data_IF_773355278050
#
_entry.id   IF_773355278050
#
_cell.length_a   1.000
_cell.length_b   1.000
_cell.length_c   1.000
_cell.angle_alpha   90.00
_cell.angle_beta   90.00
_cell.angle_gamma   90.00
#
_symmetry.space_group_name_H-M   'P 1'
#
loop_
_entity.id
_entity.type
_entity.pdbx_description
1 polymer ?
#
# COMPACT_ATOMS: atom_id res chain seq x y z
N UNK A 1 -1.36 57.25 -16.09
CA UNK A 1 -1.27 56.07 -16.65
C UNK A 1 -1.34 55.17 -16.03
N UNK A 2 -1.76 54.17 -16.29
CA UNK A 2 -2.01 52.77 -15.08
C UNK A 2 -0.79 52.03 -15.34
N UNK A 3 -0.12 52.20 -13.91
CA UNK A 3 1.15 51.40 -14.17
C UNK A 3 1.10 49.69 -13.84
N UNK A 4 1.01 48.95 -14.49
CA UNK A 4 0.72 47.63 -14.61
C UNK A 4 1.89 46.68 -13.45
N UNK A 5 1.49 46.72 -12.48
CA UNK A 5 2.33 45.57 -11.68
C UNK A 5 2.63 44.11 -12.56
N UNK A 6 3.43 43.71 -12.42
CA UNK A 6 3.89 42.20 -13.05
C UNK A 6 4.66 41.62 -12.11
N UNK A 7 4.02 40.31 -12.20
CA UNK A 7 4.75 39.44 -11.19
C UNK A 7 5.89 38.56 -11.84
N UNK A 8 7.02 38.81 -11.58
CA UNK A 8 8.14 37.58 -11.97
C UNK A 8 8.43 36.98 -10.76
N UNK A 9 8.23 35.39 -11.27
CA UNK A 9 8.67 34.35 -10.46
C UNK A 9 9.98 34.12 -10.68
N UNK A 10 11.07 33.74 -9.87
CA UNK A 10 12.34 33.02 -10.31
C UNK A 10 12.66 31.74 -9.16
N UNK A 11 12.58 30.80 -10.03
CA UNK A 11 12.55 29.55 -9.26
C UNK A 11 13.71 28.93 -9.70
N UNK A 12 14.81 28.28 -8.48
CA UNK A 12 15.63 27.78 -8.37
C UNK A 12 15.37 26.63 -7.34
N UNK A 13 16.16 25.17 -8.19
CA UNK A 13 16.21 23.96 -7.26
C UNK A 13 17.43 23.84 -6.79
N UNK A 14 17.23 23.46 -5.48
CA UNK A 14 18.76 23.29 -5.06
C UNK A 14 18.83 21.63 -4.29
N UNK A 15 20.00 21.10 -5.00
CA UNK A 15 20.03 19.47 -4.34
C UNK A 15 20.95 19.68 -3.24
N UNK A 16 20.11 19.24 -2.32
CA UNK A 16 20.79 19.11 -0.52
C UNK A 16 21.10 18.16 -0.47
N UNK A 17 22.57 17.85 -0.03
CA UNK A 17 23.07 16.39 1.26
C UNK A 17 22.69 16.78 2.73
N UNK A 18 21.66 16.91 3.23
CA UNK A 18 21.46 16.61 4.41
C UNK A 18 21.85 15.49 5.41
N UNK A 19 22.05 16.42 6.59
CA UNK A 19 22.06 15.03 7.71
C UNK A 19 20.66 13.88 7.88
N UNK A 20 21.32 13.06 8.33
CA UNK A 20 19.87 11.77 8.65
C UNK A 20 18.97 12.96 9.38
N UNK A 21 19.46 13.04 10.68
CA UNK A 21 17.99 14.19 11.31
C UNK A 21 17.03 15.08 10.57
N UNK A 22 17.91 15.34 9.39
CA UNK A 22 16.81 16.28 8.48
C UNK A 22 16.45 15.32 7.46
N UNK A 23 16.98 14.33 6.97
CA UNK A 23 16.11 13.67 6.04
C UNK A 23 15.17 12.95 6.11
N UNK A 24 15.15 12.57 7.85
CA UNK A 24 13.41 11.74 7.99
C UNK A 24 12.23 12.56 8.38
N UNK A 25 12.37 14.24 8.66
CA UNK A 25 11.64 14.88 8.80
C UNK A 25 10.27 14.88 7.83
N UNK A 26 9.36 15.16 7.99
CA UNK A 26 8.08 15.38 7.21
C UNK A 26 8.19 17.25 6.29
N UNK A 27 7.72 17.52 5.28
CA UNK A 27 7.86 18.51 4.33
C UNK A 27 7.85 19.85 5.39
N UNK A 28 6.66 19.53 6.43
CA UNK A 28 6.09 21.09 7.10
C UNK A 28 7.48 21.59 7.92
N UNK A 29 7.74 20.40 8.57
CA UNK A 29 9.68 20.79 9.55
C UNK A 29 10.81 20.66 8.89
N UNK A 30 10.68 20.17 8.12
CA UNK A 30 11.86 20.46 6.66
C UNK A 30 12.24 21.79 6.31
N UNK A 31 10.93 22.67 6.01
CA UNK A 31 10.55 23.76 5.35
C UNK A 31 11.13 24.77 6.60
N UNK A 32 10.21 24.03 7.74
CA UNK A 32 10.87 25.19 9.55
C UNK A 32 11.87 24.94 9.40
N UNK A 33 12.72 23.94 9.33
CA UNK A 33 14.33 24.17 9.32
C UNK A 33 15.14 24.72 8.66
N UNK A 34 14.65 24.74 7.18
CA UNK A 34 15.49 25.15 6.05
C UNK A 34 15.31 26.64 6.29
N UNK A 35 13.79 27.58 6.60
CA UNK A 35 13.69 28.62 6.73
C UNK A 35 14.35 28.99 7.73
N UNK A 36 14.92 28.17 8.92
CA UNK A 36 15.76 28.81 10.24
C UNK A 36 17.12 28.65 9.96
N UNK A 37 17.80 27.79 9.04
CA UNK A 37 19.19 27.54 8.56
C UNK A 37 19.25 28.73 7.24
N UNK A 38 18.60 29.66 6.44
CA UNK A 38 18.59 30.44 5.24
C UNK A 38 18.82 31.46 6.27
N UNK A 39 17.75 31.69 7.62
CA UNK A 39 17.94 33.08 8.20
C UNK A 39 17.23 34.23 7.26
N UNK A 40 17.45 35.45 8.04
CA UNK A 40 17.14 36.44 7.37
C UNK A 40 17.70 37.44 6.25
N UNK A 41 19.19 36.68 6.43
CA UNK A 41 19.96 37.10 5.47
C UNK A 41 19.64 37.00 4.02
N UNK A 42 19.13 35.61 3.62
CA UNK A 42 18.85 35.23 2.28
C UNK A 42 17.34 35.20 2.28
N UNK A 43 16.26 35.04 3.06
CA UNK A 43 15.05 35.47 2.78
C UNK A 43 14.76 36.59 2.83
N UNK A 44 15.53 38.10 3.10
CA UNK A 44 15.62 39.21 3.05
C UNK A 44 16.55 40.14 2.01
N UNK A 45 17.57 39.43 1.78
CA UNK A 45 18.42 39.77 0.92
C UNK A 45 18.47 39.67 -0.65
N UNK A 46 17.58 38.30 -0.56
CA UNK A 46 17.02 38.00 -2.13
C UNK A 46 16.10 39.60 -2.54
N UNK A 47 15.42 39.48 -2.12
CA UNK A 47 14.25 40.81 -2.90
C UNK A 47 15.40 41.60 -2.67
N UNK A 48 16.52 42.54 -1.92
CA UNK A 48 17.15 43.41 -1.46
C UNK A 48 18.10 44.10 -3.27
N UNK A 49 18.88 42.67 -3.76
CA UNK A 49 19.56 42.11 -4.32
C UNK A 49 19.08 42.65 -5.93
N UNK A 50 17.90 41.27 -5.93
CA UNK A 50 16.80 41.47 -7.25
C UNK A 50 16.52 43.17 -7.47
N UNK A 51 15.94 43.59 -6.54
CA UNK A 51 15.53 45.04 -6.42
C UNK A 51 16.68 46.21 -6.94
N UNK A 52 18.21 45.80 -6.36
CA UNK A 52 19.52 46.58 -7.23
C UNK A 52 19.73 46.76 -8.27
N UNK A 53 19.46 45.18 -9.14
CA UNK A 53 19.85 44.86 -9.95
C UNK A 53 18.57 45.31 -10.90
N UNK A 54 17.41 45.23 -11.02
CA UNK A 54 16.83 45.81 -11.89
C UNK A 54 15.93 46.71 -11.93
N UNK A 55 16.45 47.51 -10.73
CA UNK A 55 16.62 49.27 -10.41
C UNK A 55 17.80 49.45 -11.85
N UNK A 56 18.31 49.03 -11.88
CA UNK A 56 19.15 49.20 -13.31
C UNK A 56 18.17 49.56 -14.20
N UNK A 57 17.37 48.77 -14.79
CA UNK A 57 16.14 49.15 -15.84
C UNK A 57 15.49 49.94 -15.81
N UNK A 58 15.12 50.64 -14.71
CA UNK A 58 14.38 51.32 -14.22
C UNK A 58 12.65 50.12 -13.47
N UNK A 59 13.00 49.36 -13.10
CA UNK A 59 12.09 48.50 -12.71
C UNK A 59 11.98 48.45 -10.75
N UNK A 60 11.00 48.73 -10.36
CA UNK A 60 10.81 48.74 -8.76
C UNK A 60 9.97 47.28 -8.15
N UNK A 61 10.92 47.27 -7.29
CA UNK A 61 10.08 45.88 -6.59
C UNK A 61 9.28 46.48 -5.94
N UNK A 62 7.68 46.29 -6.00
CA UNK A 62 6.85 46.72 -4.90
C UNK A 62 6.19 45.95 -3.81
N UNK A 63 6.83 44.36 -3.68
CA UNK A 63 6.61 43.80 -3.02
C UNK A 63 7.05 42.54 -3.24
N UNK A 64 7.04 41.60 -1.83
CA UNK A 64 8.03 40.83 -2.35
C UNK A 64 7.32 39.21 -1.03
N UNK A 65 6.85 38.03 -1.95
CA UNK A 65 6.49 36.96 -1.53
C UNK A 65 7.79 35.97 -1.32
N UNK A 66 8.13 35.08 -0.44
CA UNK A 66 8.98 33.49 0.01
C UNK A 66 8.05 32.78 0.20
N UNK A 67 8.08 31.68 -0.32
CA UNK A 67 7.73 30.21 -0.19
C UNK A 67 9.13 29.18 -0.35
N UNK A 68 8.72 28.18 0.80
CA UNK A 68 9.65 27.87 1.18
C UNK A 68 9.42 26.27 0.47
N UNK A 69 9.31 24.80 -0.45
CA UNK A 69 9.10 23.84 -0.60
C UNK A 69 10.16 22.96 -0.16
N UNK A 70 10.19 21.84 0.44
CA UNK A 70 11.30 21.01 0.60
C UNK A 70 10.69 19.91 0.46
N UNK A 71 11.62 18.45 -0.08
CA UNK A 71 10.80 17.44 -0.57
C UNK A 71 12.45 16.76 -0.08
N UNK A 72 12.25 15.25 1.01
CA UNK A 72 12.95 14.36 1.38
C UNK A 72 13.40 13.61 -0.51
N UNK A 73 14.80 13.62 -0.89
CA UNK A 73 14.78 12.69 -2.08
C UNK A 73 15.42 11.57 -1.55
N UNK A 74 14.82 11.23 -0.08
CA UNK A 74 15.25 9.97 0.22
C UNK A 74 14.31 8.88 -0.15
N UNK A 75 14.14 7.87 -0.72
CA UNK A 75 13.28 6.68 -1.24
C UNK A 75 13.09 6.44 0.17
N UNK A 76 11.44 6.45 0.76
CA UNK A 76 10.84 5.88 1.76
C UNK A 76 10.81 4.44 1.43
N UNK A 77 11.92 3.54 2.44
CA UNK A 77 12.00 2.10 1.89
C UNK A 77 10.38 1.78 2.70
N UNK A 78 9.92 1.04 1.83
CA UNK A 78 8.79 0.59 2.48
C UNK A 78 9.07 -1.30 2.89
N UNK A 79 9.02 -1.39 4.23
CA UNK A 79 9.13 -2.46 4.93
C UNK A 79 8.45 -3.65 4.22
N UNK A 80 8.94 -4.55 3.60
CA UNK A 80 8.53 -6.03 3.32
C UNK A 80 7.48 -6.22 4.01
N UNK A 81 7.85 -6.78 5.48
CA UNK A 81 6.48 -6.95 6.45
C UNK A 81 5.22 -6.14 6.28
N UNK A 82 5.47 -5.49 6.01
CA UNK A 82 4.16 -4.45 5.94
C UNK A 82 3.21 -4.77 4.42
N UNK A 83 4.48 -5.43 3.49
CA UNK A 83 3.63 -5.81 2.01
C UNK A 83 2.93 -7.07 2.38
N UNK A 84 3.87 -7.99 3.32
CA UNK A 84 3.62 -9.22 3.58
C UNK A 84 1.82 -9.32 4.10
N UNK A 85 2.05 -8.38 5.07
CA UNK A 85 0.86 -8.25 5.88
C UNK A 85 -0.50 -8.09 4.99
N UNK A 86 -0.50 -7.55 4.16
CA UNK A 86 -1.67 -7.24 3.67
C UNK A 86 -1.70 -7.91 2.54
N UNK A 87 -0.42 -8.23 1.89
CA UNK A 87 -0.21 -9.14 0.40
C UNK A 87 0.27 -10.53 0.49
N UNK A 88 0.36 -10.95 1.16
CA UNK A 88 0.76 -12.83 1.37
C UNK A 88 0.93 -13.56 0.10
N UNK A 89 0.05 -13.08 -0.59
CA UNK A 89 -0.04 -14.33 -1.94
C UNK A 89 1.14 -13.79 -2.77
N UNK A 90 2.06 -12.10 -2.42
CA UNK A 90 3.11 -12.11 -3.33
C UNK A 90 4.59 -12.69 -3.06
N UNK A 91 5.19 -13.21 -4.35
CA UNK A 91 6.55 -13.88 -4.13
C UNK A 91 7.27 -12.66 -3.91
N UNK A 92 8.76 -13.36 -3.21
CA UNK A 92 9.48 -12.59 -2.84
C UNK A 92 10.09 -11.14 -3.96
N UNK A 93 9.85 -11.10 -4.72
CA UNK A 93 10.48 -10.95 -6.25
C UNK A 93 9.39 -9.51 -6.29
N UNK A 94 8.82 -10.06 -6.22
CA UNK A 94 6.56 -9.18 -6.35
C UNK A 94 6.96 -8.45 -5.27
N UNK A 95 7.10 -8.44 -3.82
CA UNK A 95 7.11 -7.84 -3.09
C UNK A 95 8.58 -6.79 -3.01
N UNK A 96 9.64 -6.67 -3.30
CA UNK A 96 10.66 -6.11 -3.79
C UNK A 96 10.25 -5.23 -4.85
N UNK A 97 9.62 -5.37 -5.91
CA UNK A 97 9.25 -4.60 -6.87
C UNK A 97 7.94 -3.78 -6.52
N UNK A 98 6.81 -4.35 -5.67
CA UNK A 98 5.86 -3.31 -5.13
C UNK A 98 6.52 -2.25 -4.30
N UNK A 99 7.38 -2.82 -3.13
CA UNK A 99 8.43 -1.59 -2.33
C UNK A 99 9.27 -0.61 -3.26
N UNK A 100 9.52 -0.66 -4.14
CA UNK A 100 10.01 0.08 -4.95
C UNK A 100 9.05 1.30 -5.73
N UNK A 101 8.15 0.53 -6.46
CA UNK A 101 6.71 1.16 -7.09
C UNK A 101 5.95 1.98 -5.81
N UNK A 102 6.15 1.45 -4.64
CA UNK A 102 4.76 2.07 -4.13
C UNK A 102 5.84 3.65 -2.78
N UNK A 103 7.01 3.00 -2.97
CA UNK A 103 7.67 4.03 -1.81
C UNK A 103 7.14 5.72 -2.33
N UNK A 104 7.42 5.97 -3.06
CA UNK A 104 7.30 7.91 -3.80
C UNK A 104 5.98 8.39 -3.30
N UNK A 105 5.02 7.47 -3.23
CA UNK A 105 3.29 8.05 -3.01
C UNK A 105 2.65 7.24 -1.77
N UNK A 106 3.28 6.54 -0.73
CA UNK A 106 3.36 5.99 0.46
C UNK A 106 2.45 6.77 1.19
N UNK A 107 1.06 6.51 1.82
CA UNK A 107 0.49 7.15 2.61
C UNK A 107 0.76 7.63 3.79
N UNK A 108 1.20 8.40 4.38
CA UNK A 108 1.44 8.69 5.78
C UNK A 108 0.98 8.12 7.16
N UNK A 109 -0.42 8.32 6.81
CA UNK A 109 -1.09 7.30 7.81
C UNK A 109 -1.20 6.20 8.07
N UNK A 110 -0.90 4.76 8.54
CA UNK A 110 -1.05 4.00 8.52
C UNK A 110 -1.54 2.69 8.21
N UNK A 111 -3.12 3.46 8.43
CA UNK A 111 -4.22 2.24 8.07
C UNK A 111 -4.69 2.67 6.50
N UNK A 112 -4.27 4.07 5.76
CA UNK A 112 -4.14 4.22 4.44
C UNK A 112 -2.92 3.49 3.51
N UNK A 113 -2.16 3.84 4.05
CA UNK A 113 -0.85 3.29 3.57
C UNK A 113 -0.75 1.19 3.52
N UNK A 114 -1.82 0.83 4.58
CA UNK A 114 -1.95 -0.50 4.52
C UNK A 114 -2.94 -0.94 3.40
N UNK A 115 -4.18 -0.29 3.00
CA UNK A 115 -5.25 0.06 2.19
C UNK A 115 -4.65 0.48 0.82
N UNK A 116 -3.59 1.16 0.92
CA UNK A 116 -2.83 1.18 -0.23
C UNK A 116 -2.21 0.58 -1.07
N UNK A 117 -0.98 -0.36 -0.34
CA UNK A 117 -0.22 -1.41 -0.85
C UNK A 117 -1.04 -2.31 -0.34
N UNK A 118 -2.55 -2.84 -0.68
CA UNK A 118 -3.35 -4.14 -0.54
C UNK A 118 -3.51 -3.37 -2.02
N UNK A 119 -4.50 -2.57 -2.37
CA UNK A 119 -4.80 -2.04 -3.50
C UNK A 119 -3.54 -2.15 -4.92
N UNK A 120 -2.16 -1.50 -4.47
CA UNK A 120 -1.41 -1.66 -5.55
C UNK A 120 -0.96 -3.29 -5.31
N UNK A 121 -0.75 -4.05 -4.16
CA UNK A 121 0.00 -5.35 -5.03
C UNK A 121 -1.48 -6.22 -5.87
N UNK A 122 -2.69 -5.76 -5.46
CA UNK A 122 -3.67 -6.29 -6.57
C UNK A 122 -3.57 -5.95 -8.07
N UNK A 123 -3.42 -4.70 -7.96
CA UNK A 123 -3.24 -3.62 -9.76
C UNK A 123 -1.63 -4.67 -10.16
N UNK A 124 -0.57 -4.91 -9.17
CA UNK A 124 0.59 -5.53 -9.67
C UNK A 124 0.37 -7.21 -9.78
N UNK A 125 -0.29 -7.98 -9.56
CA UNK A 125 -0.49 -9.38 -9.80
C UNK A 125 -2.22 -9.57 -9.26
N UNK A 126 -3.23 -9.38 -10.46
CA UNK A 126 -4.59 -9.65 -10.82
C UNK A 126 -4.83 -11.26 -10.53
N UNK A 127 -4.04 -12.06 -10.68
CA UNK A 127 -4.10 -13.73 -11.05
C UNK A 127 -5.06 -14.24 -10.17
N UNK A 128 -5.47 -15.37 -9.99
CA UNK A 128 -5.64 -16.41 -9.22
C UNK A 128 -4.53 -17.40 -8.84
N UNK A 129 -4.27 -17.18 -7.58
CA UNK A 129 -3.34 -18.07 -6.79
C UNK A 129 -3.55 -18.92 -6.27
N UNK A 130 -4.16 -20.44 -6.70
CA UNK A 130 -4.91 -21.28 -6.23
C UNK A 130 -4.32 -22.65 -5.64
N UNK A 131 -4.06 -22.66 -4.29
CA UNK A 131 -4.01 -23.88 -4.14
C UNK A 131 -5.22 -25.08 -3.29
N UNK A 132 -4.72 -26.27 -3.95
CA UNK A 132 -6.17 -27.52 -3.33
C UNK A 132 -6.27 -27.48 -2.13
N UNK A 133 -7.14 -27.50 -1.56
CA UNK A 133 -7.80 -27.35 0.06
C UNK A 133 -9.04 -28.53 0.06
N UNK A 134 -8.83 -28.98 1.21
CA UNK A 134 -10.62 -29.11 1.85
C UNK A 134 -11.01 -28.80 3.23
N UNK A 135 -12.42 -28.48 2.75
CA UNK A 135 -13.53 -27.79 3.81
C UNK A 135 -13.93 -29.08 4.92
N UNK A 136 -13.80 -29.15 6.17
CA UNK A 136 -14.54 -29.57 7.12
C UNK A 136 -15.78 -28.72 7.22
N UNK A 137 -16.77 -29.29 7.15
CA UNK A 137 -18.43 -28.81 7.84
C UNK A 137 -19.82 -29.99 7.96
N UNK A 138 -20.81 -28.77 8.37
CA UNK A 138 -21.67 -29.46 8.54
C UNK A 138 -23.15 -29.27 7.58
N UNK A 139 -23.30 -30.01 7.04
CA UNK A 139 -24.56 -29.90 6.46
C UNK A 139 -25.70 -29.18 6.72
N UNK A 140 -26.49 -28.49 5.81
CA UNK A 140 -27.92 -28.21 6.79
C UNK A 140 -28.54 -29.63 7.88
N UNK A 141 -28.63 -30.70 7.43
CA UNK A 141 -29.24 -31.93 8.27
C UNK A 141 -28.40 -32.58 9.38
N UNK A 142 -27.23 -31.43 9.80
CA UNK A 142 -26.51 -32.03 11.16
C UNK A 142 -25.58 -32.80 10.47
N UNK A 143 -25.35 -33.31 9.02
CA UNK A 143 -24.25 -34.45 8.92
C UNK A 143 -22.80 -33.87 8.17
N UNK A 144 -21.69 -34.36 8.67
CA UNK A 144 -20.50 -34.16 9.08
C UNK A 144 -20.29 -34.36 7.76
N UNK A 145 -19.54 -33.14 6.79
CA UNK A 145 -18.69 -33.57 5.08
C UNK A 145 -17.50 -32.88 5.46
N UNK A 146 -17.01 -33.31 4.17
CA UNK A 146 -15.80 -32.35 4.05
C UNK A 146 -15.39 -32.20 2.54
N UNK A 147 -15.40 -31.12 2.47
CA UNK A 147 -16.04 -30.60 0.60
C UNK A 147 -14.27 -30.09 -0.17
N UNK A 148 -13.91 -30.39 -0.91
CA UNK A 148 -12.84 -30.34 -1.94
C UNK A 148 -12.87 -28.87 -2.67
N UNK A 149 -11.75 -28.53 -2.42
CA UNK A 149 -11.90 -26.76 -3.07
C UNK A 149 -10.69 -26.09 -3.57
N UNK A 150 -10.35 -25.04 -3.89
CA UNK A 150 -9.27 -24.25 -4.09
C UNK A 150 -9.12 -22.89 -3.26
N UNK A 151 -8.37 -22.77 -2.49
CA UNK A 151 -8.51 -21.61 -2.01
C UNK A 151 -7.29 -20.83 -2.74
N UNK A 152 -7.96 -19.70 -2.63
CA UNK A 152 -7.06 -18.34 -3.58
C UNK A 152 -6.48 -17.40 -2.81
N UNK A 153 -5.26 -17.58 -3.01
CA UNK A 153 -4.21 -17.14 -2.04
C UNK A 153 -4.53 -15.70 -2.27
N UNK A 154 -4.92 -15.05 -3.13
CA UNK A 154 -4.51 -13.42 -3.69
C UNK A 154 -6.22 -13.04 -2.71
N UNK A 155 -7.18 -13.19 -2.80
CA UNK A 155 -7.93 -12.70 -1.85
C UNK A 155 -9.42 -13.58 -0.53
N UNK A 156 -8.40 -14.75 -0.32
CA UNK A 156 -9.34 -15.69 0.52
C UNK A 156 -10.35 -16.07 0.48
N UNK A 157 -10.48 -16.45 -1.44
CA UNK A 157 -11.92 -16.81 -1.67
C UNK A 157 -11.97 -18.54 -1.82
N UNK A 158 -12.66 -19.37 -1.52
CA UNK A 158 -12.48 -20.92 -1.72
C UNK A 158 -13.32 -21.05 -2.97
N UNK A 159 -12.67 -21.67 -3.89
CA UNK A 159 -13.56 -21.84 -5.25
C UNK A 159 -13.75 -23.67 -5.35
N UNK A 160 -15.37 -23.82 -5.15
CA UNK A 160 -16.00 -24.90 -4.89
C UNK A 160 -16.11 -25.88 -6.15
N UNK A 161 -16.08 -27.09 -6.59
CA UNK A 161 -16.58 -27.69 -7.80
C UNK A 161 -18.18 -27.54 -7.91
N UNK A 162 -18.65 -28.01 -8.99
CA UNK A 162 -19.73 -27.82 -9.81
C UNK A 162 -20.76 -28.98 -8.67
N UNK A 163 -20.47 -30.02 -8.24
CA UNK A 163 -21.30 -30.49 -7.90
C UNK A 163 -21.51 -30.12 -6.48
N UNK A 164 -20.86 -29.13 -5.88
CA UNK A 164 -21.21 -28.80 -4.24
C UNK A 164 -22.13 -27.58 -4.47
N UNK A 165 -22.52 -26.96 -6.24
CA UNK A 165 -23.68 -26.05 -6.27
C UNK A 165 -24.67 -26.04 -5.22
N UNK A 166 -25.55 -27.42 -4.95
CA UNK A 166 -26.49 -27.43 -4.21
C UNK A 166 -26.59 -28.29 -3.02
N UNK A 167 -24.97 -28.04 -2.27
CA UNK A 167 -24.63 -28.19 -0.59
C UNK A 167 -25.28 -27.18 0.17
N UNK A 168 -26.18 -27.66 0.95
CA UNK A 168 -26.28 -26.43 1.99
C UNK A 168 -25.35 -26.92 3.85
N UNK A 169 -24.98 -26.09 3.53
CA UNK A 169 -24.08 -25.96 4.87
C UNK A 169 -25.00 -25.70 6.34
N UNK A 170 -24.55 -26.15 7.14
CA UNK A 170 -25.40 -25.74 8.63
C UNK A 170 -25.48 -24.33 8.84
N UNK A 171 -25.99 -23.33 9.22
CA UNK A 171 -26.05 -22.11 9.30
C UNK A 171 -25.37 -21.81 11.08
N UNK A 172 -24.38 -20.89 11.19
CA UNK A 172 -23.71 -20.58 12.67
C UNK A 172 -23.49 -21.82 13.33
N UNK A 173 -22.76 -22.82 12.48
CA UNK A 173 -21.79 -24.00 12.98
C UNK A 173 -20.74 -23.32 13.43
N UNK A 174 -20.27 -22.03 13.41
CA UNK A 174 -19.00 -21.20 13.81
C UNK A 174 -17.59 -21.89 12.42
N UNK A 175 -16.52 -21.07 12.80
CA UNK A 175 -15.57 -21.23 11.77
C UNK A 175 -15.48 -22.49 11.25
N UNK A 176 -15.00 -22.60 9.89
CA UNK A 176 -14.67 -23.78 9.45
C UNK A 176 -13.42 -24.09 9.46
N UNK A 177 -12.88 -25.15 9.22
CA UNK A 177 -11.66 -25.82 9.48
C UNK A 177 -11.29 -25.99 7.84
N UNK A 178 -10.55 -25.88 7.33
CA UNK A 178 -10.36 -25.32 6.03
C UNK A 178 -8.28 -26.18 5.76
N UNK A 179 -7.63 -27.84 5.80
CA UNK A 179 -6.90 -28.20 5.51
C UNK A 179 -6.41 -27.68 4.05
N UNK A 180 -5.15 -27.40 3.83
CA UNK A 180 -4.65 -27.21 2.56
C UNK A 180 -3.87 -28.45 2.29
N UNK A 181 -4.18 -28.98 0.59
CA UNK A 181 -3.49 -30.79 0.70
C UNK A 181 -2.32 -30.69 0.77
N UNK A 182 -1.49 -31.64 0.73
CA UNK A 182 -0.22 -31.64 1.08
C UNK A 182 0.59 -30.78 1.67
N UNK A 183 -0.03 -30.51 2.91
CA UNK A 183 0.80 -30.16 4.06
C UNK A 183 0.14 -30.08 5.58
N UNK A 184 0.58 -29.67 6.27
CA UNK A 184 -0.09 -30.04 7.89
C UNK A 184 -0.62 -28.28 8.10
N UNK A 185 -1.01 -27.66 7.40
CA UNK A 185 -1.76 -25.98 7.63
C UNK A 185 -3.01 -26.24 7.60
N UNK A 186 -3.78 -25.62 8.52
CA UNK A 186 -5.01 -25.61 8.88
C UNK A 186 -5.22 -24.24 8.94
N UNK A 187 -6.20 -23.72 8.43
CA UNK A 187 -6.97 -22.50 8.83
C UNK A 187 -8.25 -22.34 9.06
N UNK A 188 -8.98 -21.33 9.62
CA UNK A 188 -10.15 -20.88 9.49
C UNK A 188 -10.68 -20.22 8.30
N UNK A 189 -12.12 -20.53 7.86
CA UNK A 189 -12.55 -20.15 7.08
C UNK A 189 -13.90 -19.59 7.56
N UNK A 190 -14.90 -18.63 6.85
CA UNK A 190 -15.87 -18.19 7.45
C UNK A 190 -17.05 -18.56 6.46
N UNK A 191 -18.46 -18.98 6.43
CA UNK A 191 -19.48 -19.16 5.81
C UNK A 191 -19.94 -17.75 5.50
N UNK A 192 -19.61 -16.52 4.45
CA UNK A 192 -20.82 -15.76 3.93
C UNK A 192 -22.29 -15.87 3.82
N UNK A 193 -22.88 -16.79 3.60
CA UNK A 193 -23.74 -17.32 2.69
C UNK A 193 -24.07 -18.49 1.43
N UNK A 194 -24.88 -18.21 0.59
CA UNK A 194 -24.83 -19.61 -0.40
C UNK A 194 -25.10 -18.93 -1.26
N UNK A 195 -24.85 -18.76 -2.11
CA UNK A 195 -25.25 -18.12 -4.06
C UNK A 195 -25.21 -19.20 -5.40
N UNK A 196 -25.85 -19.02 -6.12
CA UNK A 196 -26.38 -19.68 -7.21
C UNK A 196 -25.29 -20.98 -7.36
N UNK A 197 -23.87 -20.20 -7.19
CA UNK A 197 -22.62 -21.39 -7.88
C UNK A 197 -22.37 -22.34 -6.11
N UNK A 198 -22.82 -22.11 -5.16
CA UNK A 198 -22.97 -23.08 -3.81
C UNK A 198 -22.79 -21.79 -2.61
N UNK A 199 -21.84 -22.60 -1.49
CA UNK A 199 -22.03 -21.95 -0.46
C UNK A 199 -20.55 -20.80 -0.69
N UNK A 200 -20.28 -19.72 -0.34
CA UNK A 200 -19.06 -18.71 -0.36
C UNK A 200 -18.75 -18.64 0.82
N UNK A 201 -17.19 -19.38 0.99
CA UNK A 201 -16.13 -19.96 1.70
C UNK A 201 -15.06 -18.77 1.70
N UNK A 202 -14.55 -18.10 2.93
CA UNK A 202 -13.53 -16.74 2.88
C UNK A 202 -12.72 -17.88 3.80
N UNK A 203 -11.28 -17.15 3.19
CA UNK A 203 -10.07 -16.93 4.63
C UNK A 203 -9.83 -15.41 5.04
N UNK A 204 -9.82 -14.95 5.64
CA UNK A 204 -9.24 -13.87 6.01
C UNK A 204 -8.05 -14.04 6.01
N UNK A 205 -7.30 -12.96 4.51
CA UNK A 205 -6.19 -12.67 4.29
C UNK A 205 -4.94 -12.76 5.48
N UNK A 206 -5.08 -11.88 6.23
CA UNK A 206 -4.15 -12.36 7.60
C UNK A 206 -3.98 -13.29 8.08
N UNK A 207 -4.86 -14.36 7.88
CA UNK A 207 -4.52 -15.73 8.07
C UNK A 207 -3.45 -16.53 7.48
N UNK A 208 -3.33 -16.16 6.53
CA UNK A 208 -2.44 -16.83 5.75
C UNK A 208 -0.91 -16.36 6.16
N UNK A 209 -0.73 -15.33 6.32
CA UNK A 209 0.74 -14.63 6.79
C UNK A 209 1.87 -15.44 7.10
N UNK A 210 1.31 -16.12 8.59
CA UNK A 210 2.14 -17.23 9.14
C UNK A 210 2.44 -18.70 8.16
N UNK A 211 1.52 -18.31 7.17
CA UNK A 211 1.38 -20.13 6.23
C UNK A 211 2.70 -19.68 4.63
N UNK A 212 2.97 -17.87 4.40
CA UNK A 212 3.36 -17.55 2.73
C UNK A 212 4.08 -18.42 2.43
N UNK A 213 5.27 -18.89 2.60
CA UNK A 213 6.35 -19.54 1.91
C UNK A 213 5.86 -20.68 1.75
N UNK A 214 5.31 -21.95 2.61
CA UNK A 214 4.50 -22.90 2.09
C UNK A 214 3.56 -22.66 1.16
N UNK A 215 2.23 -21.80 1.31
CA UNK A 215 1.39 -21.44 0.66
C UNK A 215 1.73 -21.30 -0.87
N UNK A 216 3.12 -20.40 -1.00
CA UNK A 216 3.37 -20.25 -2.09
C UNK A 216 4.46 -20.78 -2.88
N UNK A 217 5.07 -21.67 -2.19
CA UNK A 217 6.28 -22.90 -2.61
C UNK A 217 4.93 -23.82 -3.37
N UNK A 218 4.02 -24.07 -2.37
CA UNK A 218 2.92 -25.21 -3.03
C UNK A 218 2.57 -24.30 -4.27
N UNK A 219 2.21 -23.26 -4.32
CA UNK A 219 1.48 -22.54 -5.68
C UNK A 219 2.45 -23.03 -6.66
N UNK A 220 3.50 -22.37 -6.62
CA UNK A 220 4.78 -23.13 -7.88
C UNK A 220 4.79 -23.74 -8.10
N UNK A 221 4.89 -25.19 -7.70
CA UNK A 221 4.98 -26.10 -7.59
C UNK A 221 3.62 -27.03 -8.26
N UNK A 222 2.52 -26.35 -8.69
CA UNK A 222 1.14 -26.86 -9.10
C UNK A 222 1.25 -26.83 -10.54
#
# INVERSE_FOLDING_TARGET
MSSANVRLKLHFDLDLAVPAQLSALDHERLCKAFATALGATVIQGLPVIAGKQLGKAGITVVGSHHHLDAVSLVAQTVDRRRIIAVAPHLTDKEVDLLAAKAAPKLPASPSEASGYLRRQALALVNEYRLVPCSVAALLSSGQPTRIAGRLNLTNGHIFLGEEHRQTRLQANQGPLEVSIEGTSIVVAAESSGHTLTGPVLDVQVPVLVPHRDALIALWQAA
#
